data_IF_239257644146
#
_entry.id   IF_239257644146
#
_cell.length_a   1.000
_cell.length_b   1.000
_cell.length_c   1.000
_cell.angle_alpha   90.00
_cell.angle_beta   90.00
_cell.angle_gamma   90.00
#
_symmetry.space_group_name_H-M   'P 1'
#
loop_
_entity.id
_entity.type
_entity.pdbx_description
1 polymer ?
#
# COMPACT_ATOMS: atom_id res chain seq x y z
N UNK A 1 -26.57 -2.72 -13.90
CA UNK A 1 -25.84 -3.03 -12.63
C UNK A 1 -26.10 -4.65 -11.86
N UNK A 2 -24.89 -4.83 -11.66
CA UNK A 2 -25.26 -6.72 -10.48
C UNK A 2 -25.51 -5.93 -8.84
N UNK A 3 -26.11 -6.88 -8.98
CA UNK A 3 -26.46 -6.57 -7.24
C UNK A 3 -26.18 -7.89 -6.39
N UNK A 4 -26.07 -7.04 -5.43
CA UNK A 4 -25.56 -8.60 -4.56
C UNK A 4 -24.88 -7.90 -3.04
N UNK A 5 -24.37 -8.73 -2.09
CA UNK A 5 -23.89 -8.66 -1.26
C UNK A 5 -22.65 -7.48 -1.02
N UNK A 6 -22.62 -7.10 -0.35
CA UNK A 6 -21.44 -6.40 -0.55
C UNK A 6 -20.09 -6.90 0.04
N UNK A 7 -18.41 -6.98 -0.73
CA UNK A 7 -17.30 -7.39 -0.28
C UNK A 7 -17.30 -7.11 1.40
N UNK A 8 -16.42 -8.17 2.15
CA UNK A 8 -16.40 -7.69 3.44
C UNK A 8 -14.95 -8.21 3.84
N UNK A 9 -14.39 -8.06 2.91
CA UNK A 9 -12.63 -8.48 3.16
C UNK A 9 -12.45 -9.71 3.43
N UNK A 10 -13.37 -10.93 3.65
CA UNK A 10 -13.09 -12.13 3.63
C UNK A 10 -13.36 -12.92 2.53
N UNK A 11 -13.40 -12.78 1.68
CA UNK A 11 -13.88 -13.58 0.22
C UNK A 11 -12.26 -13.94 -0.39
N UNK A 12 -11.05 -14.84 0.09
CA UNK A 12 -10.15 -14.64 -0.40
C UNK A 12 -9.95 -15.06 -1.97
N UNK A 13 -10.55 -15.58 -2.64
CA UNK A 13 -10.57 -15.42 -4.21
C UNK A 13 -10.29 -14.26 -4.52
N UNK A 14 -11.37 -13.57 -4.30
CA UNK A 14 -11.62 -11.85 -4.71
C UNK A 14 -10.46 -10.86 -4.68
N UNK A 15 -9.95 -11.32 -3.25
CA UNK A 15 -8.89 -10.69 -3.01
C UNK A 15 -7.85 -11.34 -3.66
N UNK A 16 -7.76 -12.14 -4.10
CA UNK A 16 -6.52 -12.71 -4.90
C UNK A 16 -6.01 -11.79 -6.11
N UNK A 17 -7.80 -12.28 -6.92
CA UNK A 17 -7.60 -11.48 -7.95
C UNK A 17 -7.07 -10.38 -8.22
N UNK A 18 -7.88 -9.54 -7.13
CA UNK A 18 -7.11 -8.22 -7.18
C UNK A 18 -5.99 -7.75 -6.55
N UNK A 19 -5.57 -8.25 -5.77
CA UNK A 19 -4.03 -8.64 -5.78
C UNK A 19 -3.02 -9.46 -7.17
N UNK A 20 -3.76 -10.31 -7.88
CA UNK A 20 -2.81 -10.12 -9.16
C UNK A 20 -2.94 -8.98 -9.89
N UNK A 21 -4.10 -8.60 -10.30
CA UNK A 21 -4.45 -7.46 -11.26
C UNK A 21 -4.00 -5.84 -10.51
N UNK A 22 -3.46 -5.95 -9.33
CA UNK A 22 -3.09 -4.32 -9.02
C UNK A 22 -1.33 -4.32 -8.99
N UNK A 23 -0.91 -5.90 -8.68
CA UNK A 23 0.70 -6.29 -8.84
C UNK A 23 0.63 -5.28 -10.40
N UNK A 24 -0.15 -5.73 -11.45
CA UNK A 24 0.62 -5.63 -12.89
C UNK A 24 0.40 -4.15 -13.22
N UNK A 25 -0.59 -3.21 -12.03
CA UNK A 25 -0.59 -1.64 -12.91
C UNK A 25 -0.65 -1.02 -11.66
N UNK A 26 -0.32 -1.29 -10.51
CA UNK A 26 -0.15 -0.19 -9.12
C UNK A 26 1.16 -0.43 -8.49
N UNK A 27 2.49 -1.57 -8.52
CA UNK A 27 3.46 -1.71 -8.69
C UNK A 27 4.78 -0.77 -9.42
N UNK A 28 5.06 0.04 -8.57
CA UNK A 28 6.25 0.84 -9.27
C UNK A 28 7.41 -0.33 -8.98
N UNK A 29 8.53 -0.13 -10.11
CA UNK A 29 9.92 -0.47 -10.00
C UNK A 29 11.03 0.57 -9.80
N UNK A 30 11.48 0.49 -9.01
CA UNK A 30 12.61 1.28 -8.48
C UNK A 30 13.28 1.60 -9.45
N UNK A 31 13.82 1.03 -11.28
CA UNK A 31 13.92 1.53 -12.31
C UNK A 31 13.30 2.31 -13.34
N UNK A 32 11.98 2.61 -12.27
CA UNK A 32 10.93 3.32 -12.93
C UNK A 32 11.41 5.16 -12.96
N UNK A 33 11.21 5.80 -13.95
CA UNK A 33 12.06 7.13 -14.10
C UNK A 33 10.50 7.86 -12.88
N UNK A 34 9.81 7.98 -12.25
CA UNK A 34 8.59 8.29 -11.76
C UNK A 34 9.46 7.85 -9.84
N UNK A 35 10.04 6.85 -9.86
CA UNK A 35 10.43 6.44 -8.33
C UNK A 35 11.71 7.43 -7.84
N UNK A 36 11.30 7.99 -6.79
CA UNK A 36 12.62 9.16 -6.47
C UNK A 36 13.06 8.11 -5.64
N UNK A 37 14.28 8.90 -5.69
CA UNK A 37 16.04 8.89 -4.87
C UNK A 37 15.62 8.56 -3.11
N UNK A 38 15.08 9.82 -2.48
CA UNK A 38 14.58 9.65 -1.84
C UNK A 38 13.55 8.09 -1.37
N UNK A 39 12.79 7.60 -1.63
CA UNK A 39 11.88 6.31 -1.32
C UNK A 39 12.71 5.69 -0.92
N UNK A 40 14.03 5.56 -1.41
CA UNK A 40 14.46 3.91 -0.97
C UNK A 40 14.91 3.51 0.31
N UNK A 41 14.92 5.05 1.69
CA UNK A 41 14.69 4.65 2.76
C UNK A 41 13.55 5.20 3.63
N UNK A 42 12.60 5.61 2.40
CA UNK A 42 11.54 6.03 3.25
C UNK A 42 10.30 5.24 2.47
N UNK A 43 9.90 4.30 2.45
CA UNK A 43 9.34 3.62 1.81
C UNK A 43 7.67 3.07 2.92
N UNK A 44 6.72 3.42 2.72
CA UNK A 44 5.22 3.34 2.85
C UNK A 44 5.20 2.02 4.40
N UNK A 45 5.46 0.87 3.26
CA UNK A 45 5.47 -0.46 4.31
C UNK A 45 6.02 -0.12 5.93
N UNK A 46 7.48 0.88 5.85
CA UNK A 46 8.05 1.21 6.96
C UNK A 46 7.52 2.14 7.42
N UNK A 47 6.25 2.97 7.23
CA UNK A 47 6.10 4.30 8.42
C UNK A 47 4.81 3.51 8.90
N UNK A 48 5.22 4.88 9.94
CA UNK A 48 4.31 4.42 11.45
C UNK A 48 2.62 4.95 11.10
N UNK A 49 2.29 5.41 9.93
CA UNK A 49 1.27 5.49 9.52
C UNK A 49 0.22 4.72 8.22
N UNK A 50 1.33 3.49 8.37
CA UNK A 50 0.74 2.46 7.55
C UNK A 50 -0.45 2.11 8.23
N UNK A 51 -1.23 1.00 7.29
CA UNK A 51 -2.22 0.17 7.71
C UNK A 51 -2.43 -0.97 6.71
N UNK A 52 -2.05 -1.54 6.78
CA UNK A 52 -2.32 -2.90 5.85
C UNK A 52 -3.74 -3.65 5.78
N UNK A 53 -3.57 -3.93 4.25
CA UNK A 53 -4.77 -4.60 3.83
C UNK A 53 -4.87 -5.80 4.53
N UNK A 54 -6.08 -6.33 4.52
CA UNK A 54 -6.17 -7.45 5.17
C UNK A 54 -5.23 -8.88 4.06
N UNK A 55 -5.48 -10.21 4.38
CA UNK A 55 -5.28 -11.23 3.45
C UNK A 55 -4.39 -11.00 2.55
N UNK A 56 -3.74 -11.28 1.42
CA UNK A 56 -2.87 -11.44 1.13
C UNK A 56 -2.60 -10.02 0.07
N UNK A 57 -3.39 -9.24 0.35
CA UNK A 57 -3.43 -7.35 -0.11
C UNK A 57 -2.45 -6.96 0.57
N UNK A 58 -2.23 -7.35 1.69
CA UNK A 58 -1.75 -6.78 3.06
C UNK A 58 0.03 -7.21 2.48
N UNK A 59 0.41 -8.10 2.02
CA UNK A 59 1.74 -8.01 1.71
C UNK A 59 2.04 -7.27 1.00
N UNK A 60 1.48 -6.71 -0.29
CA UNK A 60 1.78 -5.30 -1.11
C UNK A 60 1.17 -3.98 -1.02
N UNK A 61 -0.03 -3.72 -0.20
CA UNK A 61 -1.02 -2.60 -0.57
C UNK A 61 -1.40 -2.59 0.91
N UNK A 62 -1.26 -1.40 1.95
CA UNK A 62 -1.91 -0.68 2.30
C UNK A 62 -2.46 0.90 2.56
N UNK A 63 -3.00 1.46 3.40
CA UNK A 63 -3.41 2.45 3.55
C UNK A 63 -2.90 3.79 4.27
N UNK A 64 -2.57 4.70 3.35
CA UNK A 64 -1.81 5.58 4.45
C UNK A 64 -2.68 6.58 5.45
N UNK A 65 -2.24 7.16 6.56
CA UNK A 65 -3.25 7.60 7.53
C UNK A 65 -2.40 8.62 8.62
N UNK A 66 -1.39 9.13 7.42
CA UNK A 66 -0.94 10.23 7.90
C UNK A 66 -1.90 11.48 7.07
N UNK A 67 -2.07 12.10 7.98
CA UNK A 67 -2.65 13.53 8.06
C UNK A 67 -1.98 14.94 7.46
N UNK A 68 -0.81 14.89 7.49
CA UNK A 68 0.15 15.46 7.24
C UNK A 68 1.02 15.28 5.97
N UNK A 69 0.66 14.09 4.68
CA UNK A 69 0.38 13.62 3.51
C UNK A 69 -0.66 13.72 2.77
N UNK A 70 -0.09 14.17 1.04
CA UNK A 70 -1.23 14.41 0.30
C UNK A 70 -1.87 12.66 -0.01
N UNK A 71 -1.29 11.96 0.43
CA UNK A 71 -1.66 10.42 0.29
C UNK A 71 -2.86 9.64 1.55
N UNK A 72 -2.69 10.85 2.52
CA UNK A 72 -3.96 10.03 3.40
C UNK A 72 -5.03 9.36 2.91
N UNK A 73 -5.62 8.52 3.24
CA UNK A 73 -6.61 8.06 3.00
C UNK A 73 -6.37 7.02 1.88
N UNK A 74 -5.35 6.85 0.87
CA UNK A 74 -5.23 6.43 0.25
C UNK A 74 -4.49 5.07 -0.13
N UNK A 75 -5.04 4.08 -0.73
CA UNK A 75 -4.14 2.88 -0.75
C UNK A 75 -2.88 3.16 -1.61
N UNK A 76 -1.92 2.47 -0.75
CA UNK A 76 -0.25 2.50 -1.38
C UNK A 76 0.24 1.34 -1.83
N UNK A 77 1.48 1.08 -2.49
CA UNK A 77 1.92 -0.26 -2.35
C UNK A 77 2.81 0.36 -1.33
N UNK A 78 3.59 -0.71 -0.86
CA UNK A 78 4.24 -0.51 0.52
C UNK A 78 5.76 -0.29 -0.20
N UNK A 79 6.29 -0.48 -1.09
CA UNK A 79 7.67 0.00 -1.82
C UNK A 79 7.52 1.64 -2.26
N UNK A 80 6.39 1.84 -1.95
CA UNK A 80 5.78 3.64 -2.47
C UNK A 80 6.84 4.53 -1.11
N UNK A 81 6.77 5.96 -1.38
CA UNK A 81 7.16 6.67 -0.76
C UNK A 81 6.58 8.25 -0.64
N UNK A 82 6.82 8.62 0.26
CA UNK A 82 6.63 10.05 0.60
C UNK A 82 7.07 11.19 1.26
N UNK A 83 6.97 12.51 0.66
CA UNK A 83 8.11 13.18 1.83
C UNK A 83 7.72 13.46 3.06
N UNK A 84 6.23 12.89 4.02
CA UNK A 84 5.85 13.02 5.09
C UNK A 84 6.29 11.85 5.79
N UNK A 85 7.34 10.98 5.13
CA UNK A 85 7.45 9.81 5.66
C UNK A 85 7.84 9.51 7.06
N UNK A 86 7.14 8.71 8.28
CA UNK A 86 7.81 8.65 9.44
C UNK A 86 7.89 7.17 9.86
N UNK A 87 9.18 7.05 9.97
CA UNK A 87 9.39 5.39 10.59
C UNK A 87 8.94 5.02 11.83
N UNK A 88 8.88 3.64 11.81
CA UNK A 88 8.28 2.88 13.11
C UNK A 88 9.67 2.91 14.15
N UNK A 89 9.35 3.19 15.10
CA UNK A 89 10.15 2.83 16.54
C UNK A 89 11.23 1.59 16.62
N UNK A 90 10.24 0.45 16.22
CA UNK A 90 10.81 -0.21 16.11
C UNK A 90 12.02 -1.00 14.98
N UNK A 91 11.44 -0.29 13.63
CA UNK A 91 12.41 -0.17 12.47
C UNK A 91 11.69 -1.30 11.85
N UNK A 92 10.46 -1.63 12.39
CA UNK A 92 9.39 -3.04 11.27
C UNK A 92 9.07 -2.92 9.99
N UNK A 93 8.44 -3.65 9.09
CA UNK A 93 8.15 -2.75 7.88
C UNK A 93 6.96 -4.19 7.70
N UNK A 94 6.11 -3.46 6.95
CA UNK A 94 4.95 -4.19 6.56
C UNK A 94 3.76 -4.41 7.26
#
# INVERSE_FOLDING_TARGET
MTVGEAWTGDDQDHNDRCHARWRASLNRSTTQTEYRDEWYDAQCGGCRFWIALSGRLGQDYGVCSNPGSSFDGRVRFEHDGCESFAGRADGSFG
#
